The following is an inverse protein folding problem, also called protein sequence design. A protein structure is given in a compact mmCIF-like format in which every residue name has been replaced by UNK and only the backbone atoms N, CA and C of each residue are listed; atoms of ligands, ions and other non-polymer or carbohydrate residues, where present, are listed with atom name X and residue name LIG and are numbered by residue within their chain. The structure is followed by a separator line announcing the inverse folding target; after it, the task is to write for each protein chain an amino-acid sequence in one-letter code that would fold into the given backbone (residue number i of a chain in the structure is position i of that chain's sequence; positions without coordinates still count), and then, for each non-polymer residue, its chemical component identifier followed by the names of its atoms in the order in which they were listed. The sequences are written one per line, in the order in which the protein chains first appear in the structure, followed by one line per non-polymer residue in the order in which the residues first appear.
data_IF_156902859618
#
_entry.id   IF_156902859618
#
_cell.length_a   1.000
_cell.length_b   1.000
_cell.length_c   1.000
_cell.angle_alpha   90.00
_cell.angle_beta   90.00
_cell.angle_gamma   90.00
#
_symmetry.space_group_name_H-M   'P 1'
#
loop_
_entity.id
_entity.type
_entity.pdbx_description
1 polymer ?
#
# COMPACT_ATOMS: atom_id res chain seq x y z
N UNK A 1 15.15 20.91 -13.59
CA UNK A 1 13.78 20.03 -13.98
C UNK A 1 12.67 20.39 -14.19
N UNK A 2 11.57 20.23 -15.34
CA UNK A 2 10.40 21.01 -15.57
C UNK A 2 9.77 20.83 -14.76
N UNK A 3 7.98 21.83 -14.29
CA UNK A 3 6.78 20.85 -13.72
C UNK A 3 6.61 19.78 -13.99
N UNK A 4 6.99 19.31 -15.39
CA UNK A 4 6.23 17.94 -16.20
C UNK A 4 6.92 16.71 -15.74
N UNK A 5 8.53 16.88 -14.81
CA UNK A 5 9.09 15.86 -14.77
C UNK A 5 8.47 15.47 -12.97
N UNK A 6 8.79 16.77 -12.68
CA UNK A 6 8.24 16.39 -11.08
C UNK A 6 6.75 15.39 -11.28
N UNK A 7 5.49 16.18 -12.17
CA UNK A 7 4.30 15.64 -11.97
C UNK A 7 4.04 14.20 -12.37
N UNK A 8 4.96 13.62 -13.40
CA UNK A 8 5.09 12.53 -13.66
C UNK A 8 5.79 11.56 -13.01
N UNK A 9 6.85 12.27 -12.26
CA UNK A 9 8.00 11.28 -11.31
C UNK A 9 6.84 11.00 -9.91
N UNK A 10 6.10 12.09 -9.64
CA UNK A 10 4.99 11.32 -8.55
C UNK A 10 4.24 10.49 -8.87
N UNK A 11 3.35 10.80 -9.91
CA UNK A 11 2.52 9.69 -10.54
C UNK A 11 3.28 8.11 -10.55
N UNK A 12 4.47 8.16 -10.95
CA UNK A 12 5.40 6.87 -10.62
C UNK A 12 5.08 6.30 -9.77
N UNK A 13 6.11 7.41 -8.69
CA UNK A 13 5.67 7.08 -6.91
C UNK A 13 4.48 6.41 -6.45
N UNK A 14 3.39 7.16 -6.91
CA UNK A 14 2.24 6.24 -6.38
C UNK A 14 1.85 5.45 -7.22
N UNK A 15 1.93 4.91 -8.40
CA UNK A 15 1.53 3.55 -8.90
C UNK A 15 2.57 2.48 -8.23
N UNK A 16 4.04 2.54 -7.90
CA UNK A 16 4.60 2.12 -7.18
C UNK A 16 4.01 1.67 -5.75
N UNK A 17 3.53 2.63 -5.16
CA UNK A 17 3.08 2.59 -4.04
C UNK A 17 1.65 1.57 -3.77
N UNK A 18 1.22 2.07 -4.80
CA UNK A 18 -0.33 1.18 -5.12
C UNK A 18 -0.03 -0.60 -5.55
N UNK A 19 1.04 -0.70 -5.88
CA UNK A 19 1.42 -2.09 -6.40
C UNK A 19 2.26 -2.98 -5.14
N UNK A 20 2.69 -1.94 -4.52
CA UNK A 20 3.52 -2.46 -3.30
C UNK A 20 2.31 -2.32 -1.80
N UNK A 21 1.16 -1.89 -2.06
CA UNK A 21 0.16 -2.22 -1.20
C UNK A 21 -0.81 -3.58 -1.63
N UNK A 22 -1.14 -3.44 -2.97
CA UNK A 22 -1.26 -5.15 -3.45
C UNK A 22 -0.63 -5.95 -2.69
N UNK A 23 0.57 -6.10 -3.11
CA UNK A 23 1.50 -7.06 -2.72
C UNK A 23 1.53 -7.22 -1.27
N UNK A 24 1.49 -6.28 -0.43
CA UNK A 24 1.14 -6.65 1.05
C UNK A 24 -0.52 -7.38 1.43
N UNK A 25 -1.63 -6.89 0.78
CA UNK A 25 -2.93 -7.78 0.69
C UNK A 25 -2.45 -9.13 0.28
N UNK A 26 -1.71 -9.77 -1.12
CA UNK A 26 -1.32 -10.99 -1.00
C UNK A 26 -0.63 -11.43 0.20
N UNK A 27 0.55 -10.83 0.43
CA UNK A 27 1.38 -11.33 1.74
C UNK A 27 0.72 -11.67 2.82
N UNK A 28 -0.03 -10.65 3.34
CA UNK A 28 -1.43 -11.05 4.54
C UNK A 28 -2.41 -12.65 4.27
N UNK A 29 -3.13 -12.31 2.92
CA UNK A 29 -3.66 -13.49 2.54
C UNK A 29 -3.03 -15.20 2.48
N UNK A 30 -1.52 -14.83 2.27
CA UNK A 30 -0.73 -15.92 2.42
C UNK A 30 -0.56 -16.19 4.52
N UNK A 31 -0.42 -15.10 5.06
CA UNK A 31 -0.26 -15.79 6.43
C UNK A 31 -1.16 -16.10 7.11
N UNK A 32 -2.42 -15.33 6.99
CA UNK A 32 -4.27 -15.70 7.58
C UNK A 32 -4.07 -17.08 7.25
N UNK A 33 -3.91 -17.83 5.69
CA UNK A 33 -4.05 -19.29 5.64
C UNK A 33 -3.13 -19.98 5.98
N UNK A 34 -1.85 -19.58 6.26
CA UNK A 34 -0.70 -20.27 7.14
C UNK A 34 -1.08 -20.38 8.78
N UNK A 35 -1.99 -19.64 8.91
CA UNK A 35 -2.31 -19.62 10.67
C UNK A 35 -3.15 -20.70 10.76
N UNK A 36 -4.41 -20.42 10.00
CA UNK A 36 -5.33 -21.58 9.97
C UNK A 36 -5.02 -23.08 9.84
N UNK A 37 -3.83 -23.38 8.92
CA UNK A 37 -2.96 -25.01 8.65
C UNK A 37 -2.60 -25.01 9.90
N UNK A 38 -1.99 -23.71 10.59
CA UNK A 38 -0.79 -24.46 11.73
C UNK A 38 -1.56 -25.00 13.40
N UNK A 39 -1.18 -26.31 13.37
CA UNK A 39 -1.62 -26.67 14.63
C UNK A 39 -1.53 -26.43 16.08
N UNK A 40 -0.24 -25.12 15.89
CA UNK A 40 0.08 -24.87 17.22
C UNK A 40 -1.05 -23.14 17.58
N UNK A 41 -1.50 -23.06 18.34
CA UNK A 41 -2.52 -21.97 18.93
C UNK A 41 -1.34 -20.78 18.88
N UNK A 42 -0.16 -20.80 19.25
CA UNK A 42 0.42 -19.42 19.59
C UNK A 42 1.00 -18.75 17.67
N UNK A 43 1.50 -20.20 17.36
CA UNK A 43 1.80 -19.70 15.92
C UNK A 43 0.46 -19.01 15.10
N UNK A 44 -0.53 -19.63 15.41
CA UNK A 44 -1.90 -19.14 14.87
C UNK A 44 -2.08 -17.84 15.03
N UNK A 45 -2.16 -17.53 16.76
CA UNK A 45 -2.48 -15.87 16.67
C UNK A 45 -1.50 -15.05 16.24
N UNK A 46 -0.24 -15.51 16.37
CA UNK A 46 1.36 -14.50 16.31
C UNK A 46 0.80 -14.51 14.50
N UNK A 47 1.03 -15.24 13.81
CA UNK A 47 0.42 -14.74 12.05
C UNK A 47 -0.71 -14.07 12.37
N UNK A 48 -1.44 -14.54 12.41
CA UNK A 48 -2.91 -13.21 12.41
C UNK A 48 -2.63 -12.13 12.65
N UNK A 49 -2.45 -12.10 14.06
CA UNK A 49 -1.69 -10.38 14.73
C UNK A 49 -0.54 -9.77 13.30
N UNK A 50 0.35 -10.58 12.96
CA UNK A 50 0.82 -9.69 12.10
C UNK A 50 0.56 -9.64 10.38
N UNK A 51 -0.71 -10.77 10.06
CA UNK A 51 -1.58 -10.45 9.01
C UNK A 51 -2.76 -9.27 9.07
N UNK A 52 -2.51 -9.06 9.77
CA UNK A 52 -3.72 -7.58 10.83
C UNK A 52 -2.78 -6.52 10.45
N UNK A 53 -1.55 -6.65 10.69
CA UNK A 53 -0.21 -5.59 10.80
C UNK A 53 0.42 -4.60 9.77
N UNK A 54 0.48 -6.19 8.59
CA UNK A 54 0.18 -5.85 7.30
C UNK A 54 -0.39 -4.98 6.70
N UNK A 55 -1.75 -5.37 6.47
CA UNK A 55 -3.23 -4.70 6.37
C UNK A 55 -3.00 -3.15 6.80
N UNK A 56 -2.60 -2.85 7.64
CA UNK A 56 -2.73 -1.62 8.52
C UNK A 56 -1.84 -0.75 7.21
N UNK A 57 -0.56 -1.51 7.44
CA UNK A 57 0.64 -0.66 6.43
C UNK A 57 0.04 -0.91 4.91
N UNK A 58 -0.42 -2.10 4.34
CA UNK A 58 -0.90 -1.62 3.00
C UNK A 58 -1.66 -0.46 2.88
N UNK A 59 -2.92 -0.64 3.69
CA UNK A 59 -4.02 0.68 3.32
C UNK A 59 -2.78 2.03 3.95
N UNK A 60 -1.95 2.25 4.67
CA UNK A 60 -0.77 3.40 4.80
C UNK A 60 -0.49 3.92 3.41
N UNK A 61 -0.27 3.24 3.32
CA UNK A 61 0.72 3.18 2.23
C UNK A 61 -0.19 3.77 0.98
N UNK A 62 -1.33 3.16 0.68
CA UNK A 62 -2.44 3.04 -0.57
C UNK A 62 -2.76 4.64 -0.02
N UNK A 63 -3.16 5.05 1.05
CA UNK A 63 -3.56 6.42 1.44
C UNK A 63 -3.11 7.43 0.92
N UNK A 64 -1.38 7.18 1.49
CA UNK A 64 -0.24 8.00 1.09
C UNK A 64 0.02 7.86 -0.71
N UNK A 65 -0.40 7.32 -1.49
CA UNK A 65 -0.22 7.29 -2.72
C UNK A 65 -1.49 7.89 -3.03
N UNK A 66 -2.56 7.76 -2.36
CA UNK A 66 -3.82 8.20 -3.36
C UNK A 66 -3.58 10.24 -3.07
N UNK A 67 -2.69 10.60 -1.88
CA UNK A 67 -2.43 11.91 -1.89
C UNK A 67 -2.11 12.24 -2.39
N UNK A 68 -0.74 11.77 -2.83
CA UNK A 68 0.15 12.25 -3.64
C UNK A 68 -0.48 12.78 -5.06
N UNK A 69 -1.32 11.75 -5.85
CA UNK A 69 -1.86 11.39 -6.70
C UNK A 69 -3.32 12.96 -6.73
N UNK A 70 -3.84 13.07 -5.62
CA UNK A 70 -4.65 14.25 -5.36
C UNK A 70 -4.07 15.59 -5.27
N UNK A 71 -2.47 15.80 -4.87
CA UNK A 71 -2.23 16.87 -4.87
C UNK A 71 -1.67 17.34 -6.19
N UNK A 72 -1.47 16.33 -7.18
CA UNK A 72 -0.88 16.41 -8.62
C UNK A 72 -2.11 17.08 -9.26
N UNK A 73 -3.11 16.53 -9.25
CA UNK A 73 -4.51 16.91 -9.87
C UNK A 73 -5.18 18.46 -9.75
N UNK A 74 -4.80 18.68 -8.26
CA UNK A 74 -5.04 19.59 -8.07
C UNK A 74 -3.99 21.03 -8.53
N UNK A 75 -2.56 20.80 -8.62
CA UNK A 75 -1.71 21.44 -9.39
C UNK A 75 -1.79 21.30 -10.62
N UNK A 76 -2.32 20.97 -11.08
CA UNK A 76 -2.74 20.82 -12.68
C UNK A 76 -3.65 21.86 -13.70
N UNK A 77 -4.72 21.52 -12.09
CA UNK A 77 -6.07 22.82 -12.52
C UNK A 77 -5.93 23.90 -12.16
N UNK A 78 -4.80 24.17 -11.00
CA UNK A 78 -4.57 25.86 -10.43
C UNK A 78 -3.87 26.08 -12.08
N UNK A 79 -2.87 25.56 -12.66
CA UNK A 79 -2.27 25.92 -13.58
C UNK A 79 -3.30 25.85 -15.07
N UNK A 80 -4.67 25.73 -15.32
CA UNK A 80 -5.75 26.24 -16.14
C UNK A 80 -6.17 27.24 -16.20
#
# INVERSE_FOLDING_TARGET
MTSHDEDSFRQRTAATMHDTAEKLEVAEAILHRSAEDSPDPATTTRLHTLGDDVTAQARAIAERADLLTQADTDRQEARR
#
